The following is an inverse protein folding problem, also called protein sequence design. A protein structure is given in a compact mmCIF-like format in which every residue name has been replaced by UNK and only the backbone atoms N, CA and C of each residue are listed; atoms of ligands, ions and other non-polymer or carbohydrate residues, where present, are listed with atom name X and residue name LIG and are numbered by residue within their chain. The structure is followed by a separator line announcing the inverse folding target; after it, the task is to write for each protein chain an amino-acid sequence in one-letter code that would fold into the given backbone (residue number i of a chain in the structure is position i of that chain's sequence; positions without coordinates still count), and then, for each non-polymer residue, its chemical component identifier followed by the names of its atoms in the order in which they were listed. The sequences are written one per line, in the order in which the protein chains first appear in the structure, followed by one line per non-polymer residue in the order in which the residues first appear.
data_IF_583055147946
#
_entry.id   IF_583055147946
#
_cell.length_a   1.000
_cell.length_b   1.000
_cell.length_c   1.000
_cell.angle_alpha   90.00
_cell.angle_beta   90.00
_cell.angle_gamma   90.00
#
_symmetry.space_group_name_H-M   'P 1'
#
loop_
_entity.id
_entity.type
_entity.pdbx_description
1 polymer ?
#
# COMPACT_ATOMS: atom_id res chain seq x y z
N UNK A 1 1.64 -2.65 -20.03
CA UNK A 1 2.18 -1.16 -19.53
C UNK A 1 3.59 -1.09 -19.28
N UNK A 2 4.04 0.20 -20.61
CA UNK A 2 5.55 0.43 -20.63
C UNK A 2 5.67 1.54 -19.30
N UNK A 3 6.73 1.47 -18.86
CA UNK A 3 7.54 2.17 -17.53
C UNK A 3 7.21 1.58 -16.43
N UNK A 4 6.08 0.77 -16.16
CA UNK A 4 5.54 0.58 -15.11
C UNK A 4 7.31 -0.09 -14.41
N UNK A 5 7.88 0.70 -13.21
CA UNK A 5 8.91 0.19 -12.16
C UNK A 5 8.48 0.00 -10.51
N UNK A 6 8.78 -0.89 -10.17
CA UNK A 6 8.97 -1.44 -8.85
C UNK A 6 10.36 -0.69 -8.33
N UNK A 7 10.36 -0.01 -6.80
CA UNK A 7 11.86 0.78 -6.48
C UNK A 7 11.29 0.47 -4.66
N UNK A 8 11.99 0.67 -4.03
CA UNK A 8 12.16 1.03 -3.09
C UNK A 8 11.27 2.30 -2.03
N UNK A 9 10.64 2.07 -1.38
CA UNK A 9 10.21 3.04 -0.63
C UNK A 9 11.00 4.17 -0.15
N UNK A 10 11.16 5.73 -0.01
CA UNK A 10 11.05 7.02 -0.05
C UNK A 10 10.04 7.80 1.53
N UNK A 11 10.69 8.07 1.98
CA UNK A 11 10.23 8.67 3.07
C UNK A 11 8.84 10.01 2.33
N UNK A 12 9.47 10.52 1.62
CA UNK A 12 8.72 11.49 0.48
C UNK A 12 7.56 11.01 -0.03
N UNK A 13 7.26 9.67 -0.08
CA UNK A 13 6.58 8.54 -0.70
C UNK A 13 5.15 9.03 0.24
N UNK A 14 5.51 8.94 1.16
CA UNK A 14 4.72 8.44 2.86
C UNK A 14 3.41 8.86 2.28
N UNK A 15 3.07 10.46 2.08
CA UNK A 15 1.73 11.18 1.90
C UNK A 15 1.20 10.53 0.63
N UNK A 16 1.92 10.36 -0.52
CA UNK A 16 1.36 10.25 -2.08
C UNK A 16 0.44 8.63 -1.50
N UNK A 17 1.47 7.91 -0.46
CA UNK A 17 0.87 6.08 -0.75
C UNK A 17 -0.41 6.34 0.65
N UNK A 18 -0.13 7.48 1.47
CA UNK A 18 -1.12 7.40 2.30
C UNK A 18 -2.53 7.67 1.55
N UNK A 19 -2.47 8.38 0.78
CA UNK A 19 -3.93 9.20 -0.42
C UNK A 19 -4.27 7.50 -1.11
N UNK A 20 -3.23 6.87 -1.35
CA UNK A 20 -3.68 5.66 -2.29
C UNK A 20 -4.70 4.77 -1.54
N UNK A 21 -3.42 4.25 -0.45
CA UNK A 21 -4.23 3.54 0.64
C UNK A 21 -5.96 4.19 1.42
N UNK A 22 -6.19 4.88 1.70
CA UNK A 22 -7.50 5.55 2.27
C UNK A 22 -8.36 5.55 0.71
N UNK A 23 -7.44 5.77 -0.37
CA UNK A 23 -8.81 5.47 -1.63
C UNK A 23 -9.28 4.15 -1.66
N UNK A 24 -8.66 3.35 -1.38
CA UNK A 24 -8.68 1.85 -1.32
C UNK A 24 -9.71 1.59 -0.32
N UNK A 25 -9.73 2.19 0.84
CA UNK A 25 -10.61 1.75 1.92
C UNK A 25 -12.06 2.48 1.63
N UNK A 26 -12.16 3.74 1.23
CA UNK A 26 -13.56 4.23 0.78
C UNK A 26 -14.12 4.45 -0.67
N UNK A 27 -12.93 3.93 -1.97
CA UNK A 27 -13.85 3.66 -3.12
C UNK A 27 -13.74 2.21 -3.27
N UNK A 28 -13.25 1.28 -2.58
CA UNK A 28 -13.86 -0.10 -2.86
C UNK A 28 -14.00 -0.78 -1.78
N UNK A 29 -13.11 -1.09 -0.55
CA UNK A 29 -13.00 -2.47 0.14
C UNK A 29 -14.67 -2.01 1.34
N UNK A 30 -15.12 -0.37 1.38
CA UNK A 30 -16.48 -0.50 1.89
C UNK A 30 -17.32 -1.20 0.90
N UNK A 31 -16.89 -1.50 -0.17
CA UNK A 31 -18.58 -2.67 -0.68
C UNK A 31 -17.98 -3.36 0.42
N UNK A 32 -17.28 -4.24 0.54
CA UNK A 32 -17.05 -5.56 1.17
C UNK A 32 -17.23 -5.41 2.87
N UNK A 33 -16.75 -4.57 3.26
CA UNK A 33 -16.62 -4.18 5.00
C UNK A 33 -17.26 -3.32 5.60
N UNK A 34 -17.54 -2.97 6.85
CA UNK A 34 -18.53 -2.06 7.21
C UNK A 34 -17.67 -0.68 7.12
N UNK A 35 -18.70 0.42 6.61
CA UNK A 35 -18.24 1.89 6.48
C UNK A 35 -17.70 2.57 7.61
N UNK A 36 -17.74 2.16 8.93
CA UNK A 36 -16.94 2.79 10.24
C UNK A 36 -15.65 2.18 10.16
N UNK A 37 -15.38 0.90 10.09
CA UNK A 37 -14.26 0.22 9.62
C UNK A 37 -12.93 1.23 8.67
N UNK A 38 -13.63 0.74 7.83
CA UNK A 38 -12.91 1.56 6.49
C UNK A 38 -12.57 2.74 7.00
N UNK A 39 -13.78 3.73 7.33
CA UNK A 39 -13.02 5.42 8.00
C UNK A 39 -12.04 5.38 9.41
N UNK A 40 -12.51 4.44 10.10
CA UNK A 40 -11.33 4.13 11.02
C UNK A 40 -10.41 4.13 10.41
N UNK A 41 -10.00 2.99 9.36
CA UNK A 41 -8.61 2.37 8.99
C UNK A 41 -7.87 3.65 8.26
N UNK A 42 -9.07 4.47 7.63
CA UNK A 42 -8.68 6.08 6.44
C UNK A 42 -7.91 6.50 7.66
N UNK A 43 -8.43 6.72 8.52
CA UNK A 43 -7.73 8.00 9.53
C UNK A 43 -6.31 7.48 10.16
N UNK A 44 -6.37 5.84 10.60
CA UNK A 44 -5.28 5.47 11.24
C UNK A 44 -3.97 5.29 9.83
N UNK A 45 -4.57 5.29 8.27
CA UNK A 45 -3.26 5.04 7.89
C UNK A 45 -2.70 6.05 6.98
N UNK A 46 -2.20 7.11 7.59
CA UNK A 46 -1.41 8.65 7.81
C UNK A 46 -0.08 8.26 7.12
N UNK A 47 0.48 8.96 6.41
CA UNK A 47 2.10 9.46 6.06
C UNK A 47 3.07 8.93 7.57
N UNK A 48 2.65 9.16 8.82
CA UNK A 48 3.47 8.93 9.82
C UNK A 48 3.55 7.22 10.26
N UNK A 49 1.94 6.44 10.12
CA UNK A 49 1.97 5.52 10.08
C UNK A 49 2.83 4.37 8.96
N UNK A 50 3.12 5.30 8.05
CA UNK A 50 3.54 4.43 6.64
C UNK A 50 5.16 4.59 7.00
N UNK A 51 5.36 5.44 7.75
CA UNK A 51 7.08 6.01 8.37
C UNK A 51 7.23 4.27 9.37
N UNK A 52 6.60 4.41 10.25
CA UNK A 52 6.14 3.33 11.26
C UNK A 52 5.87 1.73 10.67
N UNK A 53 5.22 1.54 10.05
CA UNK A 53 5.28 0.24 9.07
C UNK A 53 6.64 0.15 8.13
N UNK A 54 7.35 1.03 8.01
CA UNK A 54 8.41 1.09 7.32
C UNK A 54 9.86 0.63 8.34
N UNK A 55 9.44 1.03 9.51
CA UNK A 55 10.21 0.65 10.83
C UNK A 55 11.22 -0.86 10.71
N UNK A 56 10.06 -1.78 10.71
CA UNK A 56 9.97 -2.98 10.68
C UNK A 56 9.22 -3.70 9.52
N UNK A 57 9.34 -3.19 8.26
CA UNK A 57 8.78 -3.91 6.75
C UNK A 57 9.49 -3.56 6.10
N UNK A 58 10.14 -4.13 4.99
CA UNK A 58 10.40 -3.47 3.56
C UNK A 58 9.40 -3.39 2.89
N UNK A 59 9.15 -2.09 2.66
CA UNK A 59 8.17 -1.48 1.61
C UNK A 59 8.97 -0.97 0.11
N UNK A 60 8.10 -1.88 -1.03
CA UNK A 60 8.13 -1.14 -2.02
C UNK A 60 7.03 -0.54 -2.87
N UNK A 61 7.90 0.25 -4.00
CA UNK A 61 6.48 1.50 -4.31
C UNK A 61 6.20 0.98 -6.13
N UNK A 62 4.92 1.16 -6.52
CA UNK A 62 5.01 0.76 -7.91
C UNK A 62 5.14 1.90 -8.45
N UNK A 63 5.36 2.66 -10.09
CA UNK A 63 5.78 3.44 -10.06
C UNK A 63 5.22 3.49 -11.95
N UNK A 64 4.64 4.35 -12.28
CA UNK A 64 4.60 4.72 -14.44
C UNK A 64 4.96 5.51 -14.58
N UNK A 65 5.47 5.93 -15.13
CA UNK A 65 6.38 7.29 -15.67
C UNK A 65 6.42 7.78 -14.58
N UNK A 66 7.47 7.87 -13.37
CA UNK A 66 7.68 8.04 -12.16
C UNK A 66 6.55 8.75 -11.19
N UNK A 67 5.33 8.33 -11.38
CA UNK A 67 4.16 8.65 -10.92
C UNK A 67 4.29 7.54 -9.84
N UNK A 68 3.28 7.58 -8.43
CA UNK A 68 3.60 6.38 -7.80
C UNK A 68 2.21 6.08 -8.08
N UNK A 69 1.52 5.29 -7.84
CA UNK A 69 0.56 4.09 -8.42
C UNK A 69 0.09 2.78 -7.59
N UNK A 70 0.73 2.66 -6.66
CA UNK A 70 0.84 1.44 -5.34
C UNK A 70 1.58 1.46 -4.85
N UNK A 71 1.38 0.62 -3.79
CA UNK A 71 2.47 -0.24 -2.87
C UNK A 71 2.13 -1.44 -2.35
N UNK A 72 3.62 -2.24 -1.53
CA UNK A 72 3.08 -3.43 -1.04
C UNK A 72 4.37 -3.44 0.27
N UNK A 73 4.05 -3.97 0.81
CA UNK A 73 5.17 -4.03 2.16
C UNK A 73 5.26 -5.77 2.83
N UNK A 74 6.57 -5.83 3.31
CA UNK A 74 6.83 -7.53 3.13
C UNK A 74 7.53 -7.31 4.69
N UNK A 75 7.33 -8.40 5.81
CA UNK A 75 7.66 -8.35 6.71
C UNK A 75 8.07 -9.95 7.34
N UNK A 76 8.55 -10.42 8.24
CA UNK A 76 8.31 -11.53 8.70
C UNK A 76 7.55 -11.73 9.54
N UNK A 77 6.36 -13.43 9.74
CA UNK A 77 5.75 -13.10 10.51
C UNK A 77 5.81 -13.31 11.40
N UNK A 78 5.17 -12.35 12.85
CA UNK A 78 5.43 -12.82 13.71
C UNK A 78 5.49 -14.62 14.62
N UNK A 79 6.48 -14.29 14.77
CA UNK A 79 6.87 -15.66 15.89
C UNK A 79 7.60 -16.60 15.03
N UNK A 80 7.54 -16.21 13.68
CA UNK A 80 8.11 -17.47 12.37
C UNK A 80 9.40 -16.89 11.95
N UNK A 81 10.34 -18.24 11.60
CA UNK A 81 11.23 -17.61 11.15
C UNK A 81 10.99 -18.09 9.69
N UNK A 82 10.31 -18.86 9.25
CA UNK A 82 10.24 -19.40 7.79
C UNK A 82 9.21 -18.81 7.31
N UNK A 83 8.01 -17.85 7.55
CA UNK A 83 7.43 -17.21 6.96
C UNK A 83 7.31 -16.01 6.72
N UNK A 84 6.74 -15.22 6.15
CA UNK A 84 7.12 -13.62 6.04
C UNK A 84 5.64 -13.21 5.56
N UNK A 85 5.06 -12.06 6.01
CA UNK A 85 3.76 -11.55 6.23
C UNK A 85 3.32 -10.20 5.32
N UNK A 86 2.82 -10.04 3.99
CA UNK A 86 2.35 -8.76 2.89
C UNK A 86 1.55 -8.42 4.04
N UNK A 87 2.00 -7.11 3.72
CA UNK A 87 1.61 -5.79 4.40
C UNK A 87 1.14 -4.49 3.43
N UNK A 88 -0.09 -3.62 3.53
CA UNK A 88 -0.62 -2.60 3.00
C UNK A 88 0.09 -3.17 1.71
N UNK A 89 -0.74 -3.81 0.59
CA UNK A 89 -0.54 -3.77 -0.68
C UNK A 89 -1.87 -3.52 -1.06
N UNK A 90 -1.81 -2.15 -1.69
CA UNK A 90 -2.76 -1.15 -2.68
C UNK A 90 -2.56 -0.58 -3.78
N UNK A 91 -3.00 -0.66 -4.58
CA UNK A 91 -2.95 -0.12 -6.16
C UNK A 91 -3.98 0.89 -6.27
N UNK A 92 -3.80 1.80 -7.00
CA UNK A 92 -4.80 3.16 -7.29
C UNK A 92 -6.08 2.36 -7.74
N UNK A 93 -7.16 3.08 -7.47
CA UNK A 93 -8.23 2.17 -7.51
C UNK A 93 -8.81 2.15 -9.26
N UNK A 94 -8.27 3.41 -9.56
CA UNK A 94 -8.75 3.47 -11.29
C UNK A 94 -7.50 2.71 -12.05
N UNK A 95 -6.65 2.07 -11.82
CA UNK A 95 -5.98 0.89 -12.05
C UNK A 95 -5.56 -0.86 -11.69
N UNK A 96 -7.09 -0.91 -10.95
CA UNK A 96 -6.86 -2.23 -10.42
C UNK A 96 -7.36 -3.08 -11.80
N UNK A 97 -6.82 -4.38 -11.49
CA UNK A 97 -6.76 -5.55 -12.84
C UNK A 97 -6.14 -5.30 -14.24
N UNK A 98 -5.30 -4.13 -14.18
CA UNK A 98 -3.61 -4.04 -14.52
C UNK A 98 -2.75 -4.74 -14.85
N UNK A 99 -2.72 -5.83 -14.08
CA UNK A 99 -1.65 -6.61 -13.61
C UNK A 99 -0.73 -6.25 -13.07
N UNK A 100 -0.71 -4.53 -11.91
CA UNK A 100 -0.04 -4.26 -11.48
C UNK A 100 0.93 -5.25 -9.89
N UNK A 101 -0.45 -5.27 -9.33
CA UNK A 101 0.15 -6.19 -8.03
C UNK A 101 0.58 -7.62 -8.34
N UNK A 102 0.44 -7.85 -9.60
CA UNK A 102 1.35 -9.75 -9.78
C UNK A 102 2.65 -9.29 -10.54
N UNK A 103 3.34 -8.49 -10.39
CA UNK A 103 4.71 -7.32 -10.48
C UNK A 103 5.48 -7.51 -9.35
#
# INVERSE_FOLDING_TARGET
MENLKIRNFKTNDATTLSNIICRNFLEVNIKDYPKEEMEHLSSIYTSDKLLEITSYAHMYVACIDNKIIGCGAISSFWGSQDESILLTIFVSPELHGNGIGKK
#
